data_IF_755209073986
#
_entry.id   IF_755209073986
#
_cell.length_a   1.000
_cell.length_b   1.000
_cell.length_c   1.000
_cell.angle_alpha   90.00
_cell.angle_beta   90.00
_cell.angle_gamma   90.00
#
_symmetry.space_group_name_H-M   'P 1'
#
loop_
_entity.id
_entity.type
_entity.pdbx_description
1 polymer ?
#
# COMPACT_ATOMS: atom_id res chain seq x y z
N UNK A 1 20.48 -3.47 -31.06
CA UNK A 1 18.95 -3.65 -29.92
C UNK A 1 20.29 -3.66 -28.83
N UNK A 2 20.05 -2.88 -28.01
CA UNK A 2 20.26 -2.42 -26.26
C UNK A 2 19.80 -3.77 -25.06
N UNK A 3 19.92 -4.22 -25.06
CA UNK A 3 19.53 -5.07 -23.71
C UNK A 3 19.14 -4.39 -22.78
N UNK A 4 18.25 -3.61 -22.72
CA UNK A 4 17.80 -2.78 -21.15
C UNK A 4 18.02 -4.07 -19.91
N UNK A 5 18.73 -4.58 -19.41
CA UNK A 5 19.26 -4.30 -18.33
C UNK A 5 18.00 -3.91 -17.25
N UNK A 6 17.29 -4.92 -16.84
CA UNK A 6 15.92 -4.30 -16.14
C UNK A 6 16.77 -3.84 -14.40
N UNK A 7 17.28 -2.85 -14.13
CA UNK A 7 17.92 -2.54 -12.49
C UNK A 7 16.38 -2.72 -11.82
N UNK A 8 16.30 -3.90 -11.19
CA UNK A 8 15.36 -3.84 -9.90
C UNK A 8 15.84 -3.43 -8.73
N UNK A 9 15.24 -2.30 -8.55
CA UNK A 9 15.60 -1.43 -6.99
C UNK A 9 14.25 -0.92 -6.17
N UNK A 10 14.10 -0.97 -5.13
CA UNK A 10 13.34 -0.04 -3.97
C UNK A 10 14.17 1.12 -3.71
N UNK A 11 13.08 2.08 -3.99
CA UNK A 11 13.64 3.63 -3.94
C UNK A 11 12.79 4.43 -3.51
N UNK A 12 12.76 5.30 -2.30
CA UNK A 12 11.91 6.87 -1.76
C UNK A 12 12.81 7.74 -2.18
N UNK A 13 12.32 8.70 -3.36
CA UNK A 13 13.07 9.67 -3.99
C UNK A 13 12.12 11.16 -3.17
N UNK A 14 12.37 11.71 -2.55
CA UNK A 14 11.60 13.56 -1.95
C UNK A 14 11.82 13.98 -2.86
N UNK A 15 10.88 14.84 -3.26
CA UNK A 15 11.11 15.98 -4.53
C UNK A 15 10.17 17.32 -4.12
N UNK A 16 10.75 18.53 -4.29
CA UNK A 16 10.13 19.95 -4.12
C UNK A 16 9.73 20.86 -5.39
N UNK A 17 8.47 20.76 -6.02
CA UNK A 17 8.51 21.60 -6.92
C UNK A 17 8.31 23.27 -5.95
N UNK A 18 9.77 24.27 -6.17
CA UNK A 18 9.66 25.01 -5.48
C UNK A 18 8.74 26.39 -5.87
N UNK A 19 8.26 26.58 -6.92
CA UNK A 19 7.43 27.34 -7.48
C UNK A 19 6.01 27.32 -7.17
N UNK A 20 5.54 26.03 -6.78
CA UNK A 20 4.05 25.61 -6.50
C UNK A 20 4.10 25.39 -5.11
N UNK A 21 5.17 25.11 -4.15
CA UNK A 21 5.17 24.79 -2.87
C UNK A 21 4.57 23.36 -2.75
N UNK A 22 4.56 22.73 -3.71
CA UNK A 22 4.39 21.19 -3.63
C UNK A 22 5.58 20.14 -3.33
N UNK A 23 5.29 19.54 -2.12
CA UNK A 23 6.16 18.33 -1.55
C UNK A 23 5.54 17.20 -1.76
N UNK A 24 6.46 16.05 -2.21
CA UNK A 24 6.03 14.53 -2.57
C UNK A 24 7.21 13.71 -2.64
N UNK A 25 6.80 12.55 -2.93
CA UNK A 25 7.75 11.74 -2.72
C UNK A 25 7.56 10.26 -3.67
N UNK A 26 7.86 9.92 -4.78
CA UNK A 26 8.47 8.67 -6.03
C UNK A 26 8.57 8.00 -4.80
N UNK A 27 7.86 6.61 -4.73
CA UNK A 27 8.41 5.15 -4.39
C UNK A 27 8.29 4.25 -5.45
N UNK A 28 9.13 3.57 -5.38
CA UNK A 28 9.18 2.52 -6.29
C UNK A 28 9.49 1.27 -5.04
N UNK A 29 8.91 0.21 -5.82
CA UNK A 29 8.58 -1.17 -4.90
C UNK A 29 9.60 -2.27 -6.37
N UNK A 30 9.92 -2.94 -5.76
CA UNK A 30 10.26 -4.38 -7.16
C UNK A 30 10.87 -5.53 -5.88
N UNK A 31 11.94 -5.59 -5.42
CA UNK A 31 12.69 -6.96 -4.16
C UNK A 31 11.85 -6.73 -3.30
N UNK A 32 11.26 -5.67 -2.60
CA UNK A 32 10.68 -5.82 -1.32
C UNK A 32 9.35 -6.26 -1.15
N UNK A 33 8.48 -6.04 -2.38
CA UNK A 33 7.00 -6.17 -2.86
C UNK A 33 7.09 -7.50 -2.86
N UNK A 34 8.09 -7.83 -4.08
CA UNK A 34 8.05 -9.29 -4.33
C UNK A 34 8.29 -10.19 -3.49
N UNK A 35 9.06 -9.93 -2.82
CA UNK A 35 9.81 -10.91 -1.39
C UNK A 35 8.30 -10.92 -0.48
N UNK A 36 7.88 -10.24 -0.46
CA UNK A 36 6.32 -10.04 0.61
C UNK A 36 5.38 -10.95 0.04
N UNK A 37 4.97 -10.73 -1.12
CA UNK A 37 3.72 -11.51 -2.00
C UNK A 37 4.64 -13.02 -2.30
N UNK A 38 5.98 -13.04 -2.77
CA UNK A 38 6.04 -14.59 -2.75
C UNK A 38 5.70 -15.16 -1.78
N UNK A 39 5.91 -14.79 -0.31
CA UNK A 39 5.89 -15.66 0.85
C UNK A 39 4.33 -16.41 1.05
N UNK A 40 3.42 -15.69 0.20
CA UNK A 40 1.76 -15.85 0.18
C UNK A 40 1.41 -16.52 -1.09
N UNK A 41 0.99 -17.12 -1.64
CA UNK A 41 -0.04 -17.38 -2.60
C UNK A 41 -1.37 -16.69 -2.94
N UNK A 42 -1.07 -15.16 -2.75
CA UNK A 42 -2.13 -14.46 -3.06
C UNK A 42 -2.83 -14.81 -4.55
N UNK A 43 -4.24 -14.57 -4.70
CA UNK A 43 -4.97 -14.30 -6.29
C UNK A 43 -4.34 -12.87 -6.60
N UNK A 44 -4.23 -12.85 -8.02
CA UNK A 44 -3.86 -11.44 -8.77
C UNK A 44 -4.31 -10.72 -7.75
N UNK A 45 -6.09 -10.05 -7.60
CA UNK A 45 -6.37 -9.02 -6.93
C UNK A 45 -6.02 -8.87 -5.48
N UNK A 46 -6.06 -9.36 -4.78
CA UNK A 46 -5.32 -9.58 -3.54
C UNK A 46 -3.80 -8.77 -3.64
N UNK A 47 -2.76 -9.80 -4.42
CA UNK A 47 -1.20 -8.81 -4.60
C UNK A 47 -1.44 -7.75 -5.07
N UNK A 48 -2.27 -7.09 -6.22
CA UNK A 48 -2.44 -5.82 -6.43
C UNK A 48 -3.35 -4.37 -5.31
N UNK A 49 -3.77 -4.97 -4.39
CA UNK A 49 -4.42 -4.21 -3.77
C UNK A 49 -3.27 -4.45 -2.57
N UNK A 50 -2.76 -5.54 -2.10
CA UNK A 50 -1.61 -5.22 -1.11
C UNK A 50 -0.82 -4.54 -1.61
N UNK A 51 -0.42 -4.50 -2.99
CA UNK A 51 0.97 -3.75 -2.86
C UNK A 51 0.89 -2.22 -3.36
N UNK A 52 -0.26 -1.60 -4.12
CA UNK A 52 -1.25 -0.39 -3.51
C UNK A 52 -0.93 0.00 -2.30
N UNK A 53 -1.21 -0.62 -1.08
CA UNK A 53 -1.43 -0.25 0.08
C UNK A 53 0.41 0.34 0.92
N UNK A 54 0.84 -0.95 0.12
CA UNK A 54 2.33 -0.93 0.70
C UNK A 54 2.85 0.07 0.02
N UNK A 55 2.81 0.75 -1.38
CA UNK A 55 3.36 1.74 -1.85
C UNK A 55 3.40 2.67 -0.95
N UNK A 56 1.98 3.02 -0.97
CA UNK A 56 1.15 4.57 -0.55
C UNK A 56 1.41 4.50 0.78
N UNK A 57 1.38 3.25 2.39
CA UNK A 57 2.26 3.67 3.40
C UNK A 57 3.08 4.01 3.73
N UNK A 58 4.39 3.51 2.59
CA UNK A 58 5.84 3.96 2.18
C UNK A 58 5.79 5.47 1.38
N UNK A 59 4.75 6.03 0.92
CA UNK A 59 4.65 7.39 0.53
C UNK A 59 4.16 8.09 1.65
N UNK A 60 3.33 7.92 2.70
CA UNK A 60 3.24 8.93 3.76
C UNK A 60 4.10 8.79 4.94
N UNK A 61 4.35 7.68 5.07
CA UNK A 61 4.99 6.92 6.20
C UNK A 61 6.42 7.86 6.01
N UNK A 62 6.92 7.85 4.89
CA UNK A 62 8.31 8.91 4.46
C UNK A 62 7.82 9.81 4.79
N UNK A 63 6.94 10.86 4.81
CA UNK A 63 6.42 12.31 4.82
C UNK A 63 7.00 12.86 6.59
N UNK A 64 6.16 11.53 7.35
CA UNK A 64 6.16 12.00 8.77
C UNK A 64 7.94 12.50 9.20
N UNK A 65 8.01 13.51 9.78
CA UNK A 65 8.70 14.30 10.36
C UNK A 65 9.24 14.09 11.72
N UNK A 66 8.92 12.60 12.34
CA UNK A 66 9.54 11.81 13.26
C UNK A 66 9.84 10.84 13.23
N UNK A 67 10.57 10.23 13.79
CA UNK A 67 10.81 8.56 13.78
C UNK A 67 9.63 8.35 14.47
N UNK A 68 9.61 6.80 13.85
CA UNK A 68 7.75 5.98 14.19
C UNK A 68 7.85 4.88 13.16
N UNK A 69 6.25 4.43 13.07
CA UNK A 69 5.93 3.70 11.96
C UNK A 69 4.40 3.98 11.63
N UNK A 70 4.03 3.95 10.14
CA UNK A 70 3.09 4.41 9.77
C UNK A 70 2.24 3.15 9.42
N UNK A 71 0.85 3.24 9.77
CA UNK A 71 0.51 2.03 9.01
C UNK A 71 -0.95 2.06 8.55
N UNK A 72 -1.22 1.72 7.26
CA UNK A 72 -2.40 1.64 7.25
C UNK A 72 -2.95 0.29 7.63
N UNK A 73 -4.54 -0.30 8.01
CA UNK A 73 -4.84 -1.21 8.04
C UNK A 73 -6.11 -1.13 7.47
N UNK A 74 -6.72 -1.92 6.50
CA UNK A 74 -7.97 -1.97 6.47
C UNK A 74 -8.67 -3.90 7.01
N UNK A 75 -10.07 -2.89 7.66
CA UNK A 75 -10.99 -4.72 8.11
C UNK A 75 -12.48 -4.58 7.90
N UNK A 76 -12.84 -5.75 7.45
CA UNK A 76 -14.17 -6.00 6.96
C UNK A 76 -14.31 -7.16 7.20
N UNK A 77 -15.58 -7.88 7.20
CA UNK A 77 -16.54 -8.97 7.13
C UNK A 77 -16.80 -10.09 6.08
N UNK A 78 -16.12 -9.23 4.83
CA UNK A 78 -16.01 -9.56 3.76
C UNK A 78 -15.07 -10.70 3.44
N UNK A 79 -14.68 -10.91 1.68
CA UNK A 79 -14.43 -11.11 1.22
C UNK A 79 -12.26 -10.95 1.43
N UNK A 80 -12.11 -9.93 1.62
CA UNK A 80 -10.97 -9.34 1.98
C UNK A 80 -10.96 -8.98 3.60
N UNK A 81 -11.15 -10.10 4.61
CA UNK A 81 -11.10 -9.57 5.71
C UNK A 81 -10.05 -8.67 6.61
N UNK A 82 -8.91 -8.66 5.75
CA UNK A 82 -7.51 -7.68 6.53
C UNK A 82 -6.67 -7.99 5.22
N UNK A 83 -6.12 -6.36 5.19
CA UNK A 83 -5.17 -6.29 4.76
C UNK A 83 -4.50 -4.87 5.56
N UNK A 84 -2.80 -5.05 5.71
CA UNK A 84 -2.43 -4.39 6.54
C UNK A 84 -0.88 -3.98 5.77
N UNK A 85 0.02 -2.67 5.49
CA UNK A 85 1.30 -2.48 5.35
C UNK A 85 1.39 -1.64 6.17
N UNK A 86 2.55 -1.60 6.59
CA UNK A 86 3.83 -0.72 7.63
C UNK A 86 5.09 -0.63 7.40
N UNK A 87 4.89 0.77 7.73
CA UNK A 87 6.45 1.41 7.58
C UNK A 87 7.02 2.26 8.61
N UNK A 88 8.50 1.53 8.61
CA UNK A 88 9.18 2.35 9.67
C UNK A 88 9.79 3.46 9.16
N UNK A 89 10.30 4.01 9.80
CA UNK A 89 11.37 5.13 9.50
C UNK A 89 12.83 4.70 9.55
N UNK A 90 12.91 3.57 9.60
CA UNK A 90 14.29 2.90 9.06
C UNK A 90 14.43 2.16 7.93
N UNK A 91 13.20 2.59 7.17
CA UNK A 91 13.05 1.91 6.17
C UNK A 91 12.61 0.72 5.50
N UNK A 92 12.17 0.12 7.09
CA UNK A 92 11.44 -1.53 7.10
C UNK A 92 10.36 -1.51 6.61
N UNK A 93 9.60 -2.27 5.57
CA UNK A 93 8.45 -2.29 5.48
C UNK A 93 7.55 -3.92 6.06
N UNK A 94 6.22 -3.75 6.13
CA UNK A 94 6.03 -5.05 5.95
C UNK A 94 4.42 -4.82 5.47
N UNK A 95 4.15 -6.17 4.85
CA UNK A 95 2.28 -5.94 4.76
C UNK A 95 1.99 -7.63 5.00
N UNK A 96 0.49 -7.82 4.89
CA UNK A 96 0.09 -8.64 5.05
C UNK A 96 -1.67 -8.93 4.63
N UNK A 97 -2.03 -9.52 3.77
CA UNK A 97 -3.40 -9.71 3.76
C UNK A 97 -4.16 -11.36 4.08
N UNK A 98 -5.42 -11.10 4.80
CA UNK A 98 -6.34 -12.01 4.96
C UNK A 98 -7.82 -12.30 4.55
N UNK A 99 -7.94 -13.41 3.50
CA UNK A 99 -9.07 -12.96 2.88
C UNK A 99 -9.70 -14.44 2.63
N UNK A 100 -10.72 -14.40 2.16
CA UNK A 100 -11.51 -16.28 1.73
C UNK A 100 -11.17 -16.46 0.44
N UNK A 101 -10.16 -17.50 0.56
CA UNK A 101 -10.03 -17.85 -0.89
C UNK A 101 -10.91 -18.61 -1.58
N UNK A 102 -12.09 -19.07 -0.78
CA UNK A 102 -12.86 -20.28 -1.45
C UNK A 102 -14.50 -19.64 -1.98
N UNK A 103 -14.58 -18.45 -1.19
CA UNK A 103 -15.64 -17.49 -1.89
C UNK A 103 -15.07 -16.38 -3.08
N UNK A 104 -13.32 -16.63 -3.59
CA UNK A 104 -12.97 -15.79 -4.41
C UNK A 104 -13.45 -16.67 -5.87
N UNK A 105 -14.78 -15.97 -6.43
CA UNK A 105 -14.58 -16.26 -7.93
C UNK A 105 -13.16 -15.24 -8.77
N UNK A 106 -12.95 -16.27 -9.89
CA UNK A 106 -11.72 -16.05 -10.64
C UNK A 106 -11.82 -14.64 -11.43
N UNK A 107 -11.73 -13.55 -10.11
CA UNK A 107 -11.77 -11.99 -10.66
C UNK A 107 -10.29 -12.04 -11.26
N UNK A 108 -10.31 -11.20 -12.14
CA UNK A 108 -8.83 -10.74 -13.44
C UNK A 108 -8.63 -9.73 -12.33
N UNK A 109 -10.16 -8.72 -11.95
CA UNK A 109 -9.23 -7.63 -11.10
C UNK A 109 -10.25 -7.41 -10.70
N UNK A 110 -10.45 -6.42 -8.98
CA UNK A 110 -11.30 -6.16 -8.12
C UNK A 110 -10.71 -5.35 -7.60
N UNK A 111 -11.28 -3.76 -7.04
CA UNK A 111 -11.29 -3.00 -6.02
C UNK A 111 -11.85 -3.21 -4.75
N UNK A 112 -11.04 -2.22 -4.17
CA UNK A 112 -11.46 -2.47 -2.78
C UNK A 112 -13.22 -2.26 -2.29
N UNK A 113 -14.13 -1.25 -2.84
CA UNK A 113 -15.21 -1.71 -3.15
C UNK A 113 -16.50 -2.89 -2.83
N UNK A 114 -15.41 -3.55 -4.24
CA UNK A 114 -15.69 -4.81 -4.10
C UNK A 114 -15.37 -5.74 -3.11
N UNK A 115 -13.63 -6.06 -2.88
CA UNK A 115 -13.25 -6.64 -1.88
C UNK A 115 -14.09 -6.57 -0.52
N UNK A 116 -13.82 -5.28 0.10
CA UNK A 116 -14.37 -5.47 1.51
C UNK A 116 -15.69 -4.14 1.51
N UNK A 117 -16.52 -4.21 1.00
CA UNK A 117 -17.91 -3.44 0.62
C UNK A 117 -18.12 -3.11 2.03
N UNK A 118 -18.75 -2.17 3.23
CA UNK A 118 -18.97 -1.66 4.53
C UNK A 118 -17.34 -1.62 5.14
N UNK A 119 -16.32 -2.34 4.53
CA UNK A 119 -14.67 -2.44 5.47
C UNK A 119 -14.87 -0.63 5.72
N UNK A 120 -13.61 -0.73 6.64
CA UNK A 120 -12.63 0.81 7.12
C UNK A 120 -11.54 0.44 6.79
N UNK A 121 -10.73 1.95 6.62
CA UNK A 121 -9.75 2.11 6.50
C UNK A 121 -8.84 2.46 8.03
N UNK A 122 -7.85 2.05 8.96
CA UNK A 122 -7.04 2.60 9.63
C UNK A 122 -6.14 3.53 9.60
N UNK A 123 -5.63 4.65 9.39
CA UNK A 123 -4.30 5.26 9.02
C UNK A 123 -3.77 5.70 10.83
N UNK A 124 -2.67 4.96 10.91
CA UNK A 124 -2.16 5.18 12.30
C UNK A 124 -0.53 5.65 11.98
N UNK A 125 -0.19 6.70 13.09
CA UNK A 125 0.85 6.99 13.10
C UNK A 125 1.40 6.60 14.65
N UNK A 126 2.73 6.21 14.61
CA UNK A 126 2.97 5.85 16.24
C UNK A 126 4.59 6.59 16.47
N UNK A 127 4.95 7.80 16.93
CA UNK A 127 6.10 7.86 17.74
C UNK A 127 6.98 7.13 18.46
N UNK A 128 8.18 6.54 18.44
CA UNK A 128 8.86 5.83 18.80
C UNK A 128 9.48 6.26 20.31
N UNK A 129 9.37 7.72 20.42
CA UNK A 129 10.07 7.97 21.34
C UNK A 129 9.37 8.44 22.88
N UNK A 130 8.29 8.95 22.43
CA UNK A 130 6.95 9.07 22.82
C UNK A 130 5.74 8.56 23.31
N UNK A 131 5.75 6.80 22.32
CA UNK A 131 4.76 6.32 22.14
C UNK A 131 3.07 6.99 22.09
N UNK A 132 3.67 8.51 21.67
CA UNK A 132 1.82 8.77 21.03
C UNK A 132 2.13 8.57 19.39
N UNK A 133 0.47 8.00 19.64
CA UNK A 133 -0.58 7.30 18.51
C UNK A 133 -1.47 8.14 17.77
N UNK A 134 -1.62 8.34 16.95
CA UNK A 134 -2.64 9.30 16.33
C UNK A 134 -3.24 8.55 14.95
N UNK A 135 -4.66 8.64 15.09
CA UNK A 135 -5.23 7.06 14.36
C UNK A 135 -6.99 8.18 13.97
N UNK A 136 -6.76 7.68 12.52
CA UNK A 136 -8.09 8.58 11.81
C UNK A 136 -8.74 6.91 10.53
N UNK A 137 -9.97 6.74 10.78
CA UNK A 137 -10.60 6.01 10.24
C UNK A 137 -11.48 6.46 9.50
N UNK A 138 -11.80 5.40 8.38
CA UNK A 138 -12.34 6.28 7.39
C UNK A 138 -13.54 5.16 6.80
N UNK A 139 -14.70 5.24 6.04
CA UNK A 139 -14.94 4.19 5.32
C UNK A 139 -14.49 3.24 3.90
N UNK A 140 -14.79 2.32 3.58
CA UNK A 140 -13.89 2.15 2.36
C UNK A 140 -14.90 3.07 1.31
N UNK A 141 -14.48 3.71 0.64
CA UNK A 141 -14.96 4.86 -0.91
C UNK A 141 -14.95 3.83 -1.91
N UNK A 142 -15.99 4.11 -2.74
CA UNK A 142 -15.86 3.84 -3.71
C UNK A 142 -14.89 3.66 -5.32
N UNK A 143 -14.57 2.12 -5.65
CA UNK A 143 -13.48 2.90 -6.64
C UNK A 143 -11.92 2.23 -5.65
N UNK A 144 -11.02 2.45 -6.60
CA UNK A 144 -9.52 1.96 -5.79
C UNK A 144 -9.34 2.93 -4.81
N UNK A 145 -7.83 2.29 -4.13
CA UNK A 145 -7.75 2.32 -2.34
C UNK A 145 -7.61 4.07 -2.66
N UNK A 146 -6.94 4.59 -3.68
CA UNK A 146 -6.62 6.18 -3.95
C UNK A 146 -7.39 7.24 -3.44
N UNK A 147 -8.91 6.82 -3.76
CA UNK A 147 -10.39 7.77 -3.47
C UNK A 147 -10.46 7.42 -2.07
N UNK A 148 -10.04 6.44 -1.18
CA UNK A 148 -10.33 6.19 0.16
C UNK A 148 -9.04 7.35 0.89
N UNK A 149 -7.66 6.83 0.42
CA UNK A 149 -7.04 8.32 0.72
C UNK A 149 -6.71 9.28 0.53
N UNK A 150 -7.34 9.59 -0.55
CA UNK A 150 -7.73 11.33 -0.66
C UNK A 150 -9.11 11.72 0.19
N UNK A 151 -10.39 10.66 0.51
CA UNK A 151 -11.06 11.24 1.26
C UNK A 151 -10.51 11.17 2.45
N UNK A 152 -9.72 10.70 3.44
CA UNK A 152 -8.81 10.49 4.14
C UNK A 152 -8.19 12.01 4.65
N UNK A 153 -7.36 12.31 3.81
CA UNK A 153 -6.89 13.65 3.64
C UNK A 153 -7.44 15.35 3.49
N UNK A 154 -8.41 14.58 2.71
CA UNK A 154 -9.77 15.99 2.85
C UNK A 154 -10.79 16.09 3.79
N UNK A 155 -10.89 15.34 4.48
CA UNK A 155 -11.80 15.16 5.81
C UNK A 155 -11.26 15.12 7.30
N UNK A 156 -9.93 13.99 7.39
CA UNK A 156 -9.03 14.08 8.85
C UNK A 156 -7.72 15.51 8.47
N UNK A 157 -6.73 15.13 7.56
CA UNK A 157 -5.83 16.39 7.59
C UNK A 157 -5.87 17.91 7.09
N UNK A 158 -7.39 17.87 6.72
CA UNK A 158 -7.69 18.86 5.60
C UNK A 158 -6.46 19.72 4.60
N UNK A 159 -5.58 18.74 4.06
CA UNK A 159 -5.07 18.76 3.15
C UNK A 159 -5.26 17.94 1.96
N UNK A 160 -4.92 19.50 1.06
CA UNK A 160 -4.99 19.17 -0.80
C UNK A 160 -3.85 18.18 -0.71
N UNK A 161 -3.85 16.98 -1.05
CA UNK A 161 -3.11 16.09 -1.68
C UNK A 161 -3.35 14.81 -2.95
N UNK A 162 -2.36 14.74 -3.32
CA UNK A 162 -2.19 14.13 -4.64
C UNK A 162 -1.82 12.95 -4.53
N UNK A 163 -2.49 11.74 -4.97
CA UNK A 163 -1.43 10.10 -5.08
C UNK A 163 -1.92 9.58 -6.06
N UNK A 164 -0.79 8.49 -6.98
CA UNK A 164 -0.92 8.06 -7.99
C UNK A 164 -0.42 7.38 -8.04
N UNK A 165 -0.93 5.64 -7.89
CA UNK A 165 -0.37 4.73 -7.60
C UNK A 165 -0.67 3.95 -8.82
N UNK A 166 0.75 2.81 -9.30
CA UNK A 166 0.46 2.14 -10.41
C UNK A 166 1.28 0.89 -9.73
N UNK A 167 0.65 -0.27 -9.91
CA UNK A 167 0.79 -1.92 -9.80
C UNK A 167 1.06 -2.14 -11.32
N UNK A 168 2.33 -2.72 -11.49
CA UNK A 168 2.45 -3.45 -12.84
C UNK A 168 2.15 -5.20 -12.37
N UNK A 169 1.60 -5.72 -13.46
CA UNK A 169 1.74 -6.86 -13.58
C UNK A 169 2.72 -7.89 -12.66
N UNK A 170 2.28 -8.59 -11.84
CA UNK A 170 2.72 -9.35 -10.95
C UNK A 170 3.20 -10.68 -11.47
N UNK A 171 4.09 -11.04 -12.45
CA UNK A 171 4.70 -12.23 -13.46
C UNK A 171 4.78 -13.14 -12.07
N UNK A 172 3.90 -14.07 -11.56
CA UNK A 172 4.56 -15.09 -11.44
C UNK A 172 5.74 -16.22 -11.28
N UNK A 173 7.03 -15.45 -11.43
CA UNK A 173 8.17 -16.20 -12.39
C UNK A 173 7.93 -17.77 -11.63
N UNK A 174 7.34 -18.48 -12.57
CA UNK A 174 7.27 -20.22 -12.05
C UNK A 174 8.84 -20.41 -12.19
N UNK A 175 9.58 -20.83 -10.88
CA UNK A 175 10.81 -21.48 -10.95
C UNK A 175 9.79 -22.63 -10.44
N UNK A 176 9.34 -23.77 -11.40
CA UNK A 176 9.74 -25.13 -11.05
C UNK A 176 11.52 -25.42 -11.04
N UNK A 177 11.55 -25.06 -9.77
CA UNK A 177 12.54 -26.40 -9.49
C UNK A 177 12.15 -27.96 -9.77
N UNK A 178 12.49 -28.45 -11.04
CA UNK A 178 12.62 -29.59 -11.47
C UNK A 178 13.56 -30.11 -10.20
N UNK A 179 13.42 -30.94 -9.57
CA UNK A 179 14.35 -31.66 -9.06
C UNK A 179 13.95 -33.44 -9.85
#
# INVERSE_FOLDING_TARGET
MIESKNFTFDKIIPFTLKKSKIRGRFVKLDNSISKILNRHNYELPIALSLSEILSVSCCIGSLLKFNGNFIIQGSSKEILKTVLADYSSNGSIRAYASYDSKNFENKTLASFDELMPKGHFAFTAIENKSNKRYQGIIPVQKGNFIHSVYYYFKNSEQVNSEIVCFSNNYEKNLFQQQF
#
